data_IF_361521926600
#
_entry.id   IF_361521926600
#
_cell.length_a   1.000
_cell.length_b   1.000
_cell.length_c   1.000
_cell.angle_alpha   90.00
_cell.angle_beta   90.00
_cell.angle_gamma   90.00
#
_symmetry.space_group_name_H-M   'P 1'
#
loop_
_entity.id
_entity.type
_entity.pdbx_description
1 polymer ?
#
# COMPACT_ATOMS: atom_id res chain seq x y z
N UNK A 1 -58.56 -43.59 19.18
CA UNK A 1 -57.55 -43.07 18.40
C UNK A 1 -56.50 -43.32 18.60
N UNK A 2 -55.17 -43.36 17.56
CA UNK A 2 -53.72 -44.18 18.09
C UNK A 2 -53.34 -42.81 18.55
N UNK A 3 -52.49 -43.03 19.61
CA UNK A 3 -51.53 -41.74 19.88
C UNK A 3 -50.54 -41.65 19.11
N UNK A 4 -50.28 -40.34 18.23
CA UNK A 4 -49.34 -40.12 17.36
C UNK A 4 -48.11 -39.77 18.45
N UNK A 5 -47.25 -40.32 18.36
CA UNK A 5 -45.81 -40.51 19.06
C UNK A 5 -45.12 -39.89 18.02
N UNK A 6 -44.92 -38.43 18.44
CA UNK A 6 -44.13 -37.51 17.89
C UNK A 6 -42.53 -38.30 17.99
N UNK A 7 -41.86 -38.80 17.13
CA UNK A 7 -40.30 -39.41 16.72
C UNK A 7 -39.64 -38.00 16.98
N UNK A 8 -38.71 -37.17 18.01
CA UNK A 8 -38.27 -36.72 18.13
C UNK A 8 -36.67 -37.07 17.37
N UNK A 9 -35.97 -36.38 16.38
CA UNK A 9 -34.54 -36.43 16.28
C UNK A 9 -33.75 -36.00 16.10
N UNK A 10 -32.63 -36.19 16.01
CA UNK A 10 -31.29 -35.23 16.15
C UNK A 10 -31.21 -34.45 14.88
N UNK A 11 -31.39 -33.21 14.81
CA UNK A 11 -31.55 -32.28 14.06
C UNK A 11 -30.00 -32.47 13.18
N UNK A 12 -28.73 -32.88 13.74
CA UNK A 12 -27.54 -33.16 12.61
C UNK A 12 -27.28 -34.73 11.98
N UNK A 13 -27.48 -35.91 12.69
CA UNK A 13 -27.36 -36.88 12.44
C UNK A 13 -28.73 -38.02 12.42
N UNK A 14 -29.50 -37.14 12.81
CA UNK A 14 -31.13 -37.78 12.32
C UNK A 14 -31.07 -38.98 13.16
N UNK A 15 -30.71 -39.07 14.45
CA UNK A 15 -30.76 -40.37 15.46
C UNK A 15 -31.82 -40.52 16.38
N UNK A 16 -32.53 -40.79 16.79
CA UNK A 16 -33.75 -41.15 17.64
C UNK A 16 -33.79 -41.32 18.54
N UNK A 17 -32.87 -41.68 19.06
CA UNK A 17 -32.25 -41.81 21.02
C UNK A 17 -33.27 -40.44 21.68
N UNK A 18 -34.30 -40.95 22.09
CA UNK A 18 -34.92 -39.79 22.91
C UNK A 18 -34.30 -39.52 24.68
N UNK A 19 -33.77 -40.15 25.03
CA UNK A 19 -33.48 -40.15 26.88
C UNK A 19 -32.79 -38.71 27.02
N UNK A 20 -31.41 -38.79 25.99
CA UNK A 20 -30.84 -37.87 25.99
C UNK A 20 -30.36 -36.71 25.44
N UNK A 21 -31.30 -36.31 24.33
CA UNK A 21 -31.52 -35.04 23.52
C UNK A 21 -31.77 -34.02 24.10
N UNK A 22 -31.03 -33.29 23.63
CA UNK A 22 -30.96 -31.32 23.96
C UNK A 22 -31.39 -30.52 23.00
N UNK A 23 -32.31 -30.00 23.66
CA UNK A 23 -32.24 -28.18 22.65
C UNK A 23 -31.53 -27.08 22.88
N UNK A 24 -31.07 -26.79 21.54
CA UNK A 24 -30.33 -25.56 21.38
C UNK A 24 -30.94 -24.67 20.44
N UNK A 25 -31.82 -23.82 20.62
CA UNK A 25 -32.85 -23.00 19.62
C UNK A 25 -33.68 -23.67 19.63
N UNK A 26 -34.33 -24.03 18.39
CA UNK A 26 -35.27 -24.94 17.61
C UNK A 26 -34.56 -25.90 17.28
N UNK A 27 -33.38 -26.80 17.56
CA UNK A 27 -32.67 -27.80 17.22
C UNK A 27 -33.05 -28.89 18.17
N UNK A 28 -32.89 -29.86 17.81
CA UNK A 28 -32.76 -30.66 18.87
C UNK A 28 -31.70 -32.48 18.91
N UNK A 29 -31.05 -31.82 19.91
CA UNK A 29 -29.23 -32.86 19.59
C UNK A 29 -29.03 -34.02 20.67
N UNK A 30 -28.95 -34.99 19.87
CA UNK A 30 -27.98 -36.25 20.55
C UNK A 30 -26.91 -36.05 21.43
N UNK A 31 -26.80 -36.40 22.46
CA UNK A 31 -25.14 -36.03 23.67
C UNK A 31 -23.65 -36.05 22.15
N UNK A 32 -23.66 -36.90 21.07
CA UNK A 32 -22.43 -36.77 20.25
C UNK A 32 -22.58 -35.54 19.89
N UNK A 33 -23.65 -35.68 19.02
CA UNK A 33 -23.68 -33.81 18.16
C UNK A 33 -23.84 -32.73 18.89
N UNK A 34 -24.14 -32.55 20.36
CA UNK A 34 -24.12 -31.58 21.18
C UNK A 34 -22.88 -31.09 21.65
N UNK A 35 -22.33 -32.63 22.21
CA UNK A 35 -20.43 -32.20 22.38
C UNK A 35 -19.48 -31.86 21.27
N UNK A 36 -20.12 -31.85 20.00
CA UNK A 36 -19.18 -31.01 18.86
C UNK A 36 -19.65 -29.26 18.44
N UNK A 37 -20.17 -29.26 19.41
CA UNK A 37 -20.94 -27.61 18.82
C UNK A 37 -19.95 -26.82 19.30
N UNK A 38 -20.09 -25.90 17.99
CA UNK A 38 -19.05 -24.49 18.24
C UNK A 38 -19.85 -23.67 19.16
N UNK A 39 -18.95 -22.93 19.03
CA UNK A 39 -19.52 -21.46 20.15
C UNK A 39 -19.64 -20.35 19.22
N UNK A 40 -21.01 -19.82 19.57
CA UNK A 40 -20.96 -18.65 18.92
C UNK A 40 -19.93 -17.80 19.29
N UNK A 41 -19.14 -16.82 18.74
CA UNK A 41 -18.19 -15.98 19.21
C UNK A 41 -18.90 -14.59 19.86
N UNK A 42 -20.18 -14.11 19.42
CA UNK A 42 -20.83 -12.96 19.90
C UNK A 42 -22.19 -12.90 21.49
N UNK A 43 -22.36 -14.43 21.25
CA UNK A 43 -23.20 -14.14 22.49
C UNK A 43 -22.40 -15.56 23.37
N UNK A 44 -22.19 -16.49 22.90
CA UNK A 44 -21.25 -17.47 23.58
C UNK A 44 -22.03 -18.40 24.13
N UNK A 45 -23.01 -18.76 22.90
CA UNK A 45 -24.05 -19.98 23.25
C UNK A 45 -23.85 -21.13 22.11
N UNK A 46 -23.79 -22.50 22.51
CA UNK A 46 -23.72 -23.33 21.62
C UNK A 46 -24.23 -23.48 20.07
N UNK A 47 -24.31 -23.66 18.73
CA UNK A 47 -24.75 -23.65 17.60
C UNK A 47 -24.75 -24.50 16.03
N UNK A 48 -26.04 -24.68 16.17
CA UNK A 48 -25.45 -25.51 15.07
C UNK A 48 -25.01 -25.18 14.09
N UNK A 49 -25.01 -23.43 13.44
CA UNK A 49 -25.16 -23.14 12.33
C UNK A 49 -24.32 -22.37 12.79
N UNK A 50 -22.85 -21.90 12.26
CA UNK A 50 -22.01 -20.63 12.30
C UNK A 50 -21.78 -20.39 11.23
N UNK A 51 -22.48 -18.73 11.28
CA UNK A 51 -21.83 -17.96 9.71
C UNK A 51 -20.58 -17.51 10.16
N UNK A 52 -19.59 -17.12 8.99
CA UNK A 52 -18.51 -16.86 9.15
C UNK A 52 -18.76 -14.93 9.27
N UNK A 53 -17.60 -14.38 10.20
CA UNK A 53 -17.97 -12.88 10.54
C UNK A 53 -16.38 -12.42 10.74
N UNK A 54 -16.12 -11.11 10.54
CA UNK A 54 -16.07 -10.35 10.26
C UNK A 54 -14.34 -10.62 11.49
N UNK A 55 -13.21 -10.66 10.94
CA UNK A 55 -11.76 -10.96 11.91
C UNK A 55 -11.84 -12.24 13.02
N UNK A 56 -12.34 -13.35 11.76
CA UNK A 56 -12.43 -14.72 11.85
C UNK A 56 -13.14 -15.69 12.70
N UNK A 57 -14.13 -14.57 13.27
CA UNK A 57 -15.04 -14.81 14.24
C UNK A 57 -16.11 -15.85 13.39
N UNK A 58 -16.93 -16.49 13.95
CA UNK A 58 -18.19 -17.22 13.97
C UNK A 58 -19.04 -17.41 14.50
N UNK A 59 -20.51 -16.63 14.23
CA UNK A 59 -21.96 -16.05 14.78
C UNK A 59 -22.76 -17.27 14.39
N UNK A 60 -23.87 -16.68 15.36
CA UNK A 60 -25.17 -17.96 14.76
C UNK A 60 -25.96 -17.09 14.60
N UNK A 61 -27.21 -17.52 13.73
CA UNK A 61 -28.03 -16.72 12.80
C UNK A 61 -28.99 -15.81 13.60
N UNK A 62 -29.16 -15.81 14.82
CA UNK A 62 -29.56 -14.81 15.79
C UNK A 62 -28.80 -13.79 16.06
N UNK A 63 -27.49 -13.63 16.15
CA UNK A 63 -26.78 -12.71 15.94
C UNK A 63 -26.28 -12.11 14.79
N UNK A 64 -26.45 -12.58 13.85
CA UNK A 64 -26.46 -12.34 12.61
C UNK A 64 -27.48 -11.38 12.30
N UNK A 65 -28.60 -11.54 12.98
CA UNK A 65 -29.77 -10.54 12.74
C UNK A 65 -29.82 -8.90 13.13
N UNK A 66 -29.77 -8.04 12.18
CA UNK A 66 -28.86 -7.01 12.47
C UNK A 66 -27.70 -6.38 12.32
N UNK A 67 -26.90 -7.43 11.51
CA UNK A 67 -25.59 -7.22 10.75
C UNK A 67 -25.75 -7.06 9.30
N UNK A 68 -24.81 -6.73 8.87
CA UNK A 68 -24.62 -6.62 7.46
C UNK A 68 -23.39 -6.56 6.95
N UNK A 69 -23.15 -7.43 5.45
CA UNK A 69 -22.04 -7.97 4.85
C UNK A 69 -21.09 -6.19 4.76
N UNK A 70 -19.93 -6.69 5.26
CA UNK A 70 -18.99 -5.35 5.33
C UNK A 70 -18.49 -4.85 3.80
N UNK A 71 -18.71 -4.00 3.22
CA UNK A 71 -18.53 -2.73 1.51
C UNK A 71 -17.48 -3.63 0.95
N UNK A 72 -16.57 -3.85 1.58
CA UNK A 72 -15.18 -3.92 1.48
C UNK A 72 -14.79 -6.27 1.34
N UNK A 73 -14.48 -6.53 2.21
CA UNK A 73 -14.82 -7.95 2.33
C UNK A 73 -16.00 -8.53 2.53
N UNK A 74 -16.70 -8.42 2.23
CA UNK A 74 -18.36 -9.41 2.37
C UNK A 74 -18.22 -9.55 3.66
N UNK A 75 -17.42 -9.93 4.71
CA UNK A 75 -17.65 -10.54 5.93
C UNK A 75 -18.89 -9.58 6.59
N UNK A 76 -19.71 -10.54 7.36
CA UNK A 76 -20.61 -10.31 8.19
C UNK A 76 -20.19 -9.33 9.11
N UNK A 77 -20.57 -7.83 9.27
CA UNK A 77 -19.97 -7.07 10.43
C UNK A 77 -20.99 -6.96 11.06
N UNK A 78 -20.97 -5.84 12.53
CA UNK A 78 -22.09 -5.60 13.65
C UNK A 78 -22.44 -4.37 13.02
N UNK A 79 -22.98 -3.50 13.88
CA UNK A 79 -23.69 -1.93 13.85
C UNK A 79 -22.36 -1.13 14.35
N UNK A 80 -22.14 -0.08 13.61
CA UNK A 80 -21.31 0.92 14.39
C UNK A 80 -20.15 1.69 13.04
N UNK A 81 -19.77 1.31 12.06
CA UNK A 81 -18.97 2.15 11.31
C UNK A 81 -19.19 1.97 9.93
N UNK A 82 -19.21 3.04 9.55
CA UNK A 82 -19.66 3.71 8.21
C UNK A 82 -18.99 4.23 6.82
N UNK A 83 -19.18 3.55 5.79
CA UNK A 83 -18.45 4.62 4.84
C UNK A 83 -19.16 6.32 4.67
N UNK A 84 -18.55 6.75 4.16
CA UNK A 84 -19.04 8.37 3.53
C UNK A 84 -20.52 8.19 2.58
N UNK A 85 -20.00 6.94 1.92
CA UNK A 85 -21.56 6.47 1.15
C UNK A 85 -22.53 5.49 1.97
N UNK A 86 -22.44 5.84 3.70
CA UNK A 86 -23.66 4.81 4.27
C UNK A 86 -23.26 3.60 4.44
N UNK A 87 -22.47 2.87 3.65
CA UNK A 87 -22.41 1.10 3.87
C UNK A 87 -21.60 0.83 5.01
N UNK A 88 -21.79 -0.62 5.38
CA UNK A 88 -20.95 -0.75 6.26
C UNK A 88 -19.98 -1.38 6.09
N UNK A 89 -19.19 -1.06 7.18
CA UNK A 89 -17.46 -1.28 7.13
C UNK A 89 -17.23 -1.89 8.17
N UNK A 90 -16.64 -3.33 8.28
CA UNK A 90 -15.94 -3.94 9.83
C UNK A 90 -14.64 -3.15 9.95
N UNK A 91 -14.27 -2.99 11.22
CA UNK A 91 -13.59 -2.65 11.98
C UNK A 91 -11.56 -2.80 10.81
N UNK A 92 -11.43 -3.91 10.69
CA UNK A 92 -10.52 -4.42 9.93
C UNK A 92 -10.32 -3.57 8.52
N UNK A 93 -10.78 -3.54 7.62
CA UNK A 93 -11.21 -2.95 6.63
C UNK A 93 -11.42 -1.22 7.10
N UNK A 94 -12.30 -0.86 7.64
CA UNK A 94 -12.21 0.54 7.68
C UNK A 94 -10.87 0.97 7.95
N UNK A 95 -9.99 0.34 9.28
CA UNK A 95 -8.76 1.23 9.53
C UNK A 95 -7.57 0.65 8.89
N UNK A 96 -8.16 -0.12 7.89
CA UNK A 96 -6.77 -1.06 6.86
C UNK A 96 -7.22 -0.39 5.34
N UNK A 97 -7.75 0.23 5.00
CA UNK A 97 -8.83 0.46 3.42
C UNK A 97 -8.99 2.07 3.35
N UNK A 98 -9.98 2.80 4.31
CA UNK A 98 -10.09 3.80 4.31
C UNK A 98 -9.47 4.76 5.46
N UNK A 99 -9.57 6.01 4.88
CA UNK A 99 -9.19 6.98 5.59
C UNK A 99 -10.70 8.01 6.42
N UNK A 100 -10.44 7.61 7.83
CA UNK A 100 -11.42 8.86 8.60
C UNK A 100 -11.77 9.71 8.26
N UNK A 101 -12.57 10.53 8.09
CA UNK A 101 -13.22 11.66 7.71
C UNK A 101 -13.28 13.18 8.92
N UNK A 102 -12.47 13.67 9.49
CA UNK A 102 -12.73 14.39 10.02
C UNK A 102 -14.24 15.42 10.41
N UNK A 103 -14.68 15.37 9.31
CA UNK A 103 -15.85 16.74 9.22
C UNK A 103 -17.03 15.64 9.68
N UNK A 104 -17.13 14.49 9.19
CA UNK A 104 -18.28 13.41 9.63
C UNK A 104 -18.01 11.82 10.28
N UNK A 105 -17.12 12.18 10.71
CA UNK A 105 -16.60 10.58 11.41
C UNK A 105 -16.92 9.15 10.64
N UNK A 106 -17.05 9.54 9.34
CA UNK A 106 -17.32 8.22 8.80
C UNK A 106 -15.88 7.81 7.97
N UNK A 107 -16.01 6.60 7.59
CA UNK A 107 -14.50 6.44 6.48
C UNK A 107 -14.76 6.28 4.73
N UNK A 108 -13.95 6.94 4.46
CA UNK A 108 -13.98 7.25 2.80
C UNK A 108 -12.86 6.86 2.19
N UNK A 109 -13.37 5.83 0.87
CA UNK A 109 -12.48 5.19 -0.15
C UNK A 109 -11.67 6.51 -0.53
N UNK A 110 -12.33 7.64 -1.01
CA UNK A 110 -11.95 9.08 -1.50
C UNK A 110 -11.74 10.08 -0.57
N UNK A 111 -10.95 10.39 0.21
CA UNK A 111 -10.60 11.78 0.90
C UNK A 111 -9.30 12.65 0.02
N UNK A 112 -9.51 13.47 0.47
CA UNK A 112 -8.80 14.60 0.62
C UNK A 112 -7.85 15.05 1.72
N UNK A 113 -6.69 15.54 1.83
CA UNK A 113 -6.03 16.52 2.65
C UNK A 113 -6.58 17.72 3.39
N UNK A 114 -6.73 17.57 4.59
CA UNK A 114 -7.21 18.58 5.64
C UNK A 114 -5.92 19.09 6.40
N UNK A 115 -5.73 20.73 6.43
CA UNK A 115 -4.77 21.25 6.99
C UNK A 115 -5.20 20.82 8.30
N UNK A 116 -3.41 20.57 9.02
CA UNK A 116 -3.07 19.80 10.43
C UNK A 116 -3.39 18.67 10.05
N UNK A 117 -3.21 17.69 8.98
CA UNK A 117 -2.67 16.37 8.99
C UNK A 117 -3.84 15.16 9.24
N UNK A 118 -5.03 16.13 8.86
CA UNK A 118 -6.47 15.44 8.91
C UNK A 118 -6.87 14.76 7.06
N UNK A 119 -8.35 14.48 7.28
CA UNK A 119 -9.05 13.65 5.81
C UNK A 119 -9.72 14.41 5.83
N UNK A 120 -10.24 14.83 5.13
CA UNK A 120 -12.26 15.18 4.65
C UNK A 120 -12.46 14.04 3.47
N UNK A 121 -13.45 13.53 3.03
CA UNK A 121 -14.84 12.95 2.22
C UNK A 121 -14.67 14.05 1.07
N UNK A 122 -15.19 13.36 0.27
CA UNK A 122 -15.81 14.29 -0.57
C UNK A 122 -17.03 15.07 -0.15
N UNK A 123 -18.03 14.82 0.50
CA UNK A 123 -19.13 15.58 0.46
C UNK A 123 -18.88 16.82 1.63
N UNK A 124 -17.70 16.11 2.83
CA UNK A 124 -17.08 17.45 3.56
C UNK A 124 -16.47 18.22 3.40
N UNK A 125 -15.56 17.97 2.22
CA UNK A 125 -14.46 18.95 1.32
C UNK A 125 -14.97 19.93 0.41
N UNK A 126 -16.51 19.40 -0.25
CA UNK A 126 -17.40 20.39 -0.54
C UNK A 126 -17.92 21.55 0.03
N UNK A 127 -18.58 20.46 0.75
CA UNK A 127 -19.66 21.58 2.36
C UNK A 127 -18.71 22.39 3.09
N UNK A 128 -17.73 21.91 4.02
CA UNK A 128 -17.77 22.18 5.46
C UNK A 128 -16.16 22.86 4.98
N UNK A 129 -15.11 23.13 4.06
CA UNK A 129 -13.85 23.14 4.15
C UNK A 129 -13.83 24.63 2.89
N UNK A 130 -13.20 25.24 2.90
CA UNK A 130 -12.35 26.22 1.86
C UNK A 130 -10.91 25.67 1.14
N UNK A 131 -10.79 25.99 -0.19
CA UNK A 131 -9.29 25.65 -0.50
C UNK A 131 -8.67 26.53 -0.52
N UNK A 132 -7.49 26.58 0.19
CA UNK A 132 -6.23 27.59 -0.03
C UNK A 132 -6.17 27.61 -1.58
N UNK A 133 -6.14 29.23 -2.08
CA UNK A 133 -6.02 29.74 -3.41
C UNK A 133 -4.66 29.37 -4.09
N UNK A 134 -3.43 29.30 -2.92
CA UNK A 134 -2.26 28.64 -3.52
C UNK A 134 -1.78 27.42 -3.98
N UNK A 135 -2.19 26.48 -2.73
CA UNK A 135 -2.34 25.73 -3.13
C UNK A 135 -3.13 23.98 -3.35
N UNK A 136 -4.32 24.42 -2.97
CA UNK A 136 -5.71 23.95 -3.09
C UNK A 136 -5.73 23.29 -2.10
N UNK A 137 -5.25 23.17 -1.00
CA UNK A 137 -5.52 22.04 0.12
C UNK A 137 -6.74 22.93 1.20
N UNK A 138 -6.90 21.61 1.27
CA UNK A 138 -8.49 21.99 2.06
C UNK A 138 -7.62 22.78 3.35
N UNK A 139 -8.71 23.82 3.95
CA UNK A 139 -8.46 24.57 4.86
C UNK A 139 -9.37 24.39 6.28
N UNK A 140 -9.08 24.30 7.72
CA UNK A 140 -10.68 24.28 8.50
C UNK A 140 -10.80 25.63 8.80
N UNK A 141 -12.12 26.06 8.92
CA UNK A 141 -12.14 27.57 9.36
C UNK A 141 -11.26 28.45 9.80
N UNK A 142 -11.51 29.65 8.98
CA UNK A 142 -10.79 30.34 9.54
C UNK A 142 -8.65 30.33 9.80
N UNK A 143 -8.24 29.21 8.97
CA UNK A 143 -6.99 28.06 9.06
C UNK A 143 -6.60 29.26 7.99
N UNK A 144 -4.91 29.40 8.77
CA UNK A 144 -4.14 29.87 7.38
C UNK A 144 -3.49 28.28 6.61
N UNK A 145 -3.23 28.31 5.67
CA UNK A 145 -2.19 27.17 5.22
C UNK A 145 -1.19 27.11 5.47
N UNK A 146 -0.66 26.09 6.29
CA UNK A 146 0.45 25.94 7.20
C UNK A 146 2.05 25.24 5.90
N UNK A 147 0.77 25.20 5.10
CA UNK A 147 2.12 24.89 3.90
C UNK A 147 2.28 25.87 3.23
N UNK A 148 1.94 26.71 2.89
CA UNK A 148 2.31 28.16 2.35
C UNK A 148 2.69 29.06 3.20
N UNK A 149 2.04 28.90 4.54
CA UNK A 149 3.38 30.05 5.27
C UNK A 149 4.16 29.32 5.51
N UNK A 150 4.74 28.06 5.73
CA UNK A 150 6.04 27.48 5.96
C UNK A 150 6.20 26.55 5.10
N UNK A 151 6.53 27.09 3.65
CA UNK A 151 7.04 25.96 2.54
C UNK A 151 8.46 25.51 2.83
N UNK A 152 9.14 25.90 3.31
CA UNK A 152 11.37 25.62 4.08
C UNK A 152 10.54 24.35 5.71
N UNK A 153 9.20 23.62 5.93
CA UNK A 153 9.11 23.18 6.51
C UNK A 153 9.18 21.46 6.47
N UNK A 154 10.20 20.77 7.57
CA UNK A 154 10.16 19.53 6.99
C UNK A 154 8.74 18.76 8.41
N UNK A 155 7.88 17.75 7.53
CA UNK A 155 6.75 18.00 7.52
C UNK A 155 6.49 16.45 8.28
N UNK A 156 5.63 16.15 9.62
CA UNK A 156 5.49 15.16 9.81
C UNK A 156 5.31 13.89 9.47
N UNK A 157 5.84 12.28 9.33
CA UNK A 157 5.42 11.41 8.87
C UNK A 157 4.46 11.04 8.30
N UNK A 158 3.66 11.42 8.92
CA UNK A 158 1.73 10.87 8.96
C UNK A 158 1.41 12.28 7.37
N UNK A 159 2.27 13.05 7.13
CA UNK A 159 2.29 14.40 6.01
C UNK A 159 1.88 13.57 4.60
N UNK A 160 0.38 13.57 4.09
CA UNK A 160 0.56 13.05 2.66
C UNK A 160 -0.69 13.84 2.18
N UNK A 161 -0.12 15.10 1.06
CA UNK A 161 -1.04 15.89 0.94
C UNK A 161 -1.23 15.48 -0.67
N UNK A 162 -2.42 15.90 -0.90
CA UNK A 162 -3.34 15.40 -2.58
C UNK A 162 -2.23 15.76 -3.33
N UNK A 163 -2.07 14.74 -4.30
CA UNK A 163 -0.68 14.34 -5.46
C UNK A 163 -1.07 15.56 -6.19
N UNK A 164 -0.09 16.09 -6.70
CA UNK A 164 -0.04 16.86 -8.05
C UNK A 164 0.83 16.33 -9.50
N UNK A 165 0.03 15.57 -10.34
CA UNK A 165 0.67 14.73 -11.81
C UNK A 165 1.82 15.71 -12.26
N UNK A 166 2.51 15.77 -12.24
CA UNK A 166 3.42 16.35 -13.21
C UNK A 166 4.29 15.40 -14.30
N UNK A 167 3.94 16.12 -15.67
CA UNK A 167 4.60 15.26 -17.19
C UNK A 167 2.93 14.62 -17.18
N UNK A 168 3.20 13.81 -17.87
CA UNK A 168 2.43 12.71 -18.90
C UNK A 168 2.05 11.25 -18.11
N UNK A 169 0.49 10.87 -18.46
CA UNK A 169 0.86 9.43 -17.53
C UNK A 169 0.11 8.19 -18.48
N UNK A 170 0.07 7.36 -18.27
CA UNK A 170 -0.79 7.20 -17.51
C UNK A 170 -0.04 6.42 -15.89
N UNK A 171 1.27 6.20 -16.26
CA UNK A 171 2.28 5.94 -15.13
C UNK A 171 2.72 6.86 -14.56
N UNK A 172 2.43 7.20 -13.58
CA UNK A 172 3.09 7.81 -12.57
C UNK A 172 4.60 7.70 -11.52
N UNK A 173 5.55 7.85 -11.63
CA UNK A 173 6.46 7.70 -10.64
C UNK A 173 6.56 8.74 -9.18
N UNK A 174 6.51 8.26 -8.06
CA UNK A 174 6.83 8.90 -6.79
C UNK A 174 8.19 8.43 -6.47
N UNK A 175 8.85 9.11 -5.55
CA UNK A 175 10.02 9.27 -5.17
C UNK A 175 10.45 9.13 -3.43
N UNK A 176 10.45 8.54 -2.96
CA UNK A 176 10.85 8.90 -1.08
C UNK A 176 12.20 8.47 -1.13
N UNK A 177 13.03 9.72 -0.97
CA UNK A 177 14.56 9.58 -0.91
C UNK A 177 15.26 9.88 0.49
N UNK A 178 15.79 8.87 1.46
CA UNK A 178 16.18 8.93 2.83
C UNK A 178 17.29 9.95 2.92
N UNK A 179 18.04 10.67 3.85
CA UNK A 179 18.88 11.20 3.60
C UNK A 179 19.61 11.80 5.12
N UNK A 180 20.59 11.31 5.05
CA UNK A 180 21.29 11.97 6.40
C UNK A 180 22.18 13.03 6.37
N UNK A 181 21.75 14.01 7.39
CA UNK A 181 22.21 15.12 7.32
C UNK A 181 23.14 15.77 8.59
N UNK A 182 24.09 16.40 8.37
CA UNK A 182 24.92 16.49 9.64
C UNK A 182 24.26 17.68 10.49
N UNK A 183 24.25 17.66 12.05
CA UNK A 183 23.29 18.20 12.28
C UNK A 183 23.19 19.68 12.71
N UNK A 184 25.15 20.44 12.46
CA UNK A 184 24.87 22.11 12.11
C UNK A 184 24.91 22.21 10.59
N UNK A 185 24.79 21.49 9.85
CA UNK A 185 24.27 21.42 8.56
C UNK A 185 22.49 21.47 8.35
N UNK A 186 21.86 21.04 9.49
CA UNK A 186 20.39 20.90 8.95
C UNK A 186 19.50 21.64 8.55
N UNK A 187 19.55 22.83 8.61
CA UNK A 187 18.88 23.90 8.21
C UNK A 187 18.90 24.54 7.02
N UNK A 188 20.63 24.57 6.70
CA UNK A 188 21.31 24.66 5.25
C UNK A 188 20.53 23.73 4.12
N UNK A 189 20.67 21.97 4.43
CA UNK A 189 20.37 21.41 3.43
C UNK A 189 18.52 21.30 3.48
N UNK A 190 17.82 21.84 4.83
CA UNK A 190 16.36 21.97 4.76
C UNK A 190 15.86 22.91 3.43
N UNK A 191 16.73 24.17 3.82
CA UNK A 191 16.72 25.42 2.84
C UNK A 191 17.07 25.02 1.30
N UNK A 192 17.78 24.63 1.11
CA UNK A 192 18.65 23.92 -0.31
C UNK A 192 17.51 23.28 -0.71
N UNK A 193 17.21 21.71 0.02
CA UNK A 193 16.25 20.58 -0.40
C UNK A 193 14.74 21.41 -0.94
N UNK A 194 14.50 22.66 -0.39
CA UNK A 194 13.00 23.56 -0.18
C UNK A 194 13.02 24.17 -1.62
N UNK A 195 14.34 24.67 -1.74
CA UNK A 195 13.78 25.96 -2.75
C UNK A 195 14.25 25.05 -4.07
N UNK A 196 14.68 24.23 -3.78
CA UNK A 196 14.94 23.35 -5.44
C UNK A 196 13.35 22.19 -5.28
N UNK A 197 13.19 21.92 -4.79
CA UNK A 197 12.10 21.11 -4.95
C UNK A 197 11.01 22.12 -5.17
N UNK A 198 10.47 23.10 -4.30
CA UNK A 198 9.77 23.96 -5.00
C UNK A 198 8.29 23.05 -4.75
N UNK A 199 7.54 23.64 -5.86
CA UNK A 199 6.26 22.68 -5.64
C UNK A 199 5.92 20.95 -6.38
N UNK A 200 7.49 20.60 -6.52
CA UNK A 200 7.62 19.45 -6.69
C UNK A 200 7.71 18.30 -6.04
N UNK A 201 7.70 18.47 -4.92
CA UNK A 201 8.01 17.66 -3.28
C UNK A 201 8.06 18.65 -2.25
N UNK A 202 8.14 17.76 -1.01
CA UNK A 202 8.08 18.38 0.23
C UNK A 202 8.72 17.26 0.80
N UNK A 203 9.93 17.86 2.07
CA UNK A 203 10.84 17.38 3.30
C UNK A 203 9.21 16.67 4.43
N UNK A 204 9.91 15.23 4.47
CA UNK A 204 9.06 14.58 5.81
C UNK A 204 10.12 14.06 7.00
N UNK A 205 9.94 14.07 8.19
CA UNK A 205 10.26 13.27 8.98
C UNK A 205 10.39 11.77 9.00
N UNK A 206 11.64 10.96 8.87
CA UNK A 206 11.30 9.64 9.59
C UNK A 206 12.09 9.12 10.57
N UNK A 207 11.60 8.25 11.39
CA UNK A 207 12.56 8.11 12.58
C UNK A 207 13.38 7.39 12.36
N UNK A 208 13.65 6.25 11.56
CA UNK A 208 14.42 5.65 10.64
C UNK A 208 16.17 6.23 10.95
N UNK A 209 15.66 7.66 9.85
CA UNK A 209 16.93 8.33 10.04
C UNK A 209 17.45 8.71 11.01
N UNK A 210 19.54 8.04 11.15
CA UNK A 210 19.92 7.94 12.48
C UNK A 210 21.33 9.23 11.94
N UNK A 211 21.46 10.29 12.82
CA UNK A 211 21.25 10.65 14.11
C UNK A 211 20.10 11.78 13.33
N UNK A 212 20.63 12.21 12.57
CA UNK A 212 19.49 13.17 11.86
C UNK A 212 19.26 13.49 10.13
N UNK A 213 18.30 13.74 10.00
CA UNK A 213 18.16 13.46 8.35
C UNK A 213 16.41 13.81 7.97
N UNK A 214 16.31 13.69 6.98
CA UNK A 214 14.71 13.63 6.14
C UNK A 214 14.64 12.97 4.99
N UNK A 215 13.51 12.81 4.77
CA UNK A 215 13.07 11.58 4.01
C UNK A 215 12.64 12.85 2.65
N UNK A 216 13.12 13.11 1.18
CA UNK A 216 12.13 13.31 0.22
C UNK A 216 11.72 13.08 -0.14
N UNK A 217 10.84 13.76 -0.29
CA UNK A 217 9.12 12.95 -1.30
C UNK A 217 9.26 14.06 -2.28
N UNK A 218 9.15 13.06 -3.32
CA UNK A 218 8.28 13.62 -4.66
C UNK A 218 6.50 13.62 -4.60
N UNK A 219 6.03 14.68 -5.65
CA UNK A 219 4.37 14.47 -6.46
C UNK A 219 5.30 13.60 -7.44
N UNK A 220 4.28 12.77 -7.67
CA UNK A 220 3.76 11.97 -8.34
C UNK A 220 4.18 12.79 -10.01
N UNK A 221 5.30 12.13 -10.29
CA UNK A 221 6.01 12.23 -11.87
C UNK A 221 5.56 11.24 -13.10
N UNK A 222 5.93 11.86 -14.25
CA UNK A 222 5.93 10.79 -15.39
C UNK A 222 7.44 10.52 -15.41
N UNK A 223 8.05 9.30 -16.37
CA UNK A 223 9.22 8.93 -15.95
C UNK A 223 9.91 9.89 -16.72
N UNK A 224 9.53 10.44 -17.98
CA UNK A 224 10.28 11.58 -18.40
C UNK A 224 10.29 13.03 -17.84
N UNK A 225 9.49 13.18 -17.21
CA UNK A 225 9.67 14.56 -16.41
C UNK A 225 10.12 14.55 -15.40
N UNK A 226 10.83 12.77 -14.70
CA UNK A 226 11.45 12.84 -13.61
C UNK A 226 13.19 12.90 -13.97
N UNK A 227 12.93 12.68 -15.31
CA UNK A 227 14.82 12.24 -16.09
C UNK A 227 14.74 13.88 -16.38
N UNK A 228 13.75 14.29 -17.09
CA UNK A 228 14.56 15.60 -17.71
C UNK A 228 14.02 16.83 -17.12
N UNK A 229 13.05 16.97 -16.53
CA UNK A 229 12.48 18.48 -15.47
C UNK A 229 12.57 18.40 -14.72
N UNK A 230 13.39 16.90 -13.34
CA UNK A 230 13.59 17.35 -12.21
C UNK A 230 14.65 17.77 -11.78
N UNK A 231 14.93 18.75 -10.78
CA UNK A 231 15.82 19.67 -10.46
C UNK A 231 17.30 18.72 -9.72
N UNK A 232 17.45 17.81 -10.77
CA UNK A 232 19.30 16.44 -10.19
C UNK A 232 20.43 17.45 -9.57
N UNK A 233 20.52 18.90 -9.66
CA UNK A 233 21.77 19.50 -9.00
C UNK A 233 21.88 19.37 -7.67
N UNK A 234 20.41 19.40 -7.07
CA UNK A 234 19.91 19.10 -5.45
C UNK A 234 20.71 18.05 -4.67
N UNK A 235 20.64 16.96 -5.33
CA UNK A 235 21.61 15.82 -5.13
C UNK A 235 22.80 16.25 -4.67
N UNK A 236 23.91 16.94 -5.66
CA UNK A 236 25.19 17.18 -5.35
C UNK A 236 25.11 18.42 -4.69
N UNK A 237 23.95 19.88 -4.15
CA UNK A 237 23.78 20.45 -3.07
C UNK A 237 24.30 19.53 -1.88
N UNK A 238 23.30 18.89 -1.88
CA UNK A 238 23.15 17.89 -0.50
C UNK A 238 24.26 17.46 0.02
N UNK A 239 25.36 16.36 -1.03
CA UNK A 239 26.44 16.04 -0.99
C UNK A 239 27.70 16.93 -0.70
N UNK A 240 27.71 18.47 -1.04
CA UNK A 240 28.59 19.30 -0.65
C UNK A 240 28.28 20.23 0.91
N UNK A 241 26.70 19.89 1.30
CA UNK A 241 26.73 20.12 2.51
C UNK A 241 27.22 19.21 3.26
N UNK A 242 27.46 17.96 2.60
CA UNK A 242 28.06 17.31 3.74
C UNK A 242 27.23 16.22 4.44
N UNK A 243 26.01 15.81 3.55
CA UNK A 243 24.60 14.69 4.05
C UNK A 243 25.11 13.30 3.07
N UNK A 244 24.71 12.43 4.13
CA UNK A 244 25.63 10.83 3.92
C UNK A 244 24.08 10.20 3.57
N UNK A 245 24.80 9.08 2.99
CA UNK A 245 23.60 7.76 3.28
C UNK A 245 24.25 6.48 3.35
N UNK A 246 23.78 5.66 3.83
CA UNK A 246 24.35 4.23 4.29
C UNK A 246 23.22 3.32 4.45
N UNK A 247 23.57 2.21 4.73
CA UNK A 247 23.18 0.78 4.55
C UNK A 247 21.27 0.83 5.72
N UNK A 248 21.21 1.70 6.32
CA UNK A 248 20.04 2.05 7.44
C UNK A 248 19.18 3.07 6.50
N UNK A 249 19.82 3.75 5.51
CA UNK A 249 18.52 4.55 4.71
C UNK A 249 18.06 3.86 3.43
N UNK A 250 17.21 4.09 2.73
CA UNK A 250 16.93 3.47 1.42
C UNK A 250 16.03 4.71 0.71
N UNK A 251 15.69 4.45 -0.90
CA UNK A 251 15.35 4.63 -1.68
C UNK A 251 13.56 4.15 -1.88
N UNK A 252 13.18 5.14 -2.12
CA UNK A 252 11.54 4.22 -2.02
C UNK A 252 11.35 4.87 -3.72
N UNK A 253 10.62 3.63 -4.22
CA UNK A 253 10.21 4.17 -5.73
C UNK A 253 8.44 3.70 -6.15
N UNK A 254 7.38 4.68 -5.90
CA UNK A 254 6.30 4.38 -6.10
C UNK A 254 5.64 4.38 -7.54
N UNK A 255 5.01 2.97 -8.04
CA UNK A 255 4.77 3.34 -9.53
C UNK A 255 2.99 3.14 -9.34
N UNK A 256 2.34 4.07 -9.73
CA UNK A 256 0.96 4.20 -10.01
C UNK A 256 0.61 3.17 -10.58
N UNK A 257 -0.74 3.00 -9.83
CA UNK A 257 -1.43 1.18 -10.37
C UNK A 257 -2.14 1.41 -11.47
N UNK A 258 -2.47 2.79 -11.73
CA UNK A 258 -3.24 3.26 -13.31
C UNK A 258 -2.20 3.09 -14.21
N UNK A 259 -0.75 2.86 -13.68
CA UNK A 259 0.28 2.61 -15.27
C UNK A 259 0.45 0.87 -15.51
N UNK A 260 -0.45 0.50 -15.24
CA UNK A 260 -0.83 -1.33 -15.58
C UNK A 260 -1.72 -1.37 -16.29
N UNK A 261 -1.41 -2.23 -17.00
CA UNK A 261 -3.00 -2.47 -18.39
C UNK A 261 -4.01 -3.50 -17.29
N UNK A 262 -3.62 -4.39 -16.57
CA UNK A 262 -4.43 -5.46 -15.66
C UNK A 262 -3.78 -5.71 -14.55
N UNK A 263 -4.61 -6.24 -14.04
CA UNK A 263 -3.71 -7.04 -12.20
C UNK A 263 -2.83 -8.34 -13.13
N UNK A 264 -3.55 -8.44 -13.97
CA UNK A 264 -2.19 -9.90 -14.50
C UNK A 264 -1.21 -9.30 -15.12
N UNK A 265 -0.97 -7.85 -15.72
CA UNK A 265 0.47 -7.24 -16.20
C UNK A 265 0.47 -6.73 -14.27
N UNK A 266 0.43 -6.25 -13.21
CA UNK A 266 0.86 -6.12 -11.99
C UNK A 266 1.25 -7.60 -11.71
N UNK A 267 0.87 -8.87 -12.12
CA UNK A 267 1.17 -9.98 -11.33
C UNK A 267 2.77 -10.15 -12.27
N UNK A 268 2.50 -10.07 -13.58
CA UNK A 268 3.56 -10.50 -14.47
C UNK A 268 5.38 -9.49 -14.01
N UNK A 269 4.62 -8.08 -13.74
CA UNK A 269 5.91 -7.44 -13.24
C UNK A 269 6.27 -7.88 -11.64
N UNK A 270 5.50 -8.60 -10.62
CA UNK A 270 6.03 -8.52 -9.56
C UNK A 270 6.17 -10.19 -10.07
N UNK A 271 6.28 -10.89 -10.70
CA UNK A 271 6.49 -12.29 -11.19
C UNK A 271 8.30 -12.11 -11.32
N UNK A 272 8.74 -11.23 -12.37
CA UNK A 272 9.62 -10.85 -13.04
C UNK A 272 10.93 -10.03 -11.87
N UNK A 273 10.46 -9.28 -11.29
CA UNK A 273 11.01 -8.80 -9.62
C UNK A 273 11.39 -9.84 -8.79
N UNK A 274 10.77 -11.01 -8.56
CA UNK A 274 10.97 -11.84 -7.65
C UNK A 274 11.59 -13.03 -8.28
N UNK A 275 11.38 -12.94 -9.41
CA UNK A 275 12.55 -14.36 -10.34
C UNK A 275 14.01 -13.95 -10.21
N UNK A 276 14.22 -12.50 -10.34
CA UNK A 276 15.57 -12.52 -10.66
C UNK A 276 15.92 -11.78 -9.29
N UNK A 277 15.26 -12.46 -8.22
CA UNK A 277 16.00 -11.36 -7.00
C UNK A 277 17.52 -10.75 -6.53
N UNK A 278 18.11 -11.98 -7.32
CA UNK A 278 19.68 -11.84 -7.10
C UNK A 278 20.28 -10.37 -8.27
N UNK A 279 19.52 -10.52 -9.57
CA UNK A 279 20.13 -9.49 -10.06
C UNK A 279 19.83 -7.78 -9.59
N UNK A 280 17.85 -8.03 -9.26
CA UNK A 280 17.32 -6.89 -8.83
C UNK A 280 17.96 -6.36 -7.53
N UNK A 281 18.63 -7.53 -6.44
CA UNK A 281 19.65 -7.01 -5.30
C UNK A 281 20.82 -6.27 -6.06
N UNK A 282 21.12 -6.66 -6.56
CA UNK A 282 22.47 -6.33 -7.20
C UNK A 282 22.86 -4.69 -7.90
N UNK A 283 21.69 -4.64 -8.73
CA UNK A 283 20.82 -3.09 -9.49
C UNK A 283 21.22 -2.71 -8.06
N UNK A 284 19.87 -2.91 -7.05
CA UNK A 284 19.57 -1.86 -5.89
C UNK A 284 20.19 -1.41 -5.08
N UNK A 285 21.98 -2.34 -5.07
CA UNK A 285 23.04 -1.68 -4.15
C UNK A 285 23.00 -2.07 -2.43
N UNK A 286 21.60 -2.80 -2.50
CA UNK A 286 21.16 -3.20 -0.82
C UNK A 286 20.47 -4.65 -0.58
N UNK A 287 21.09 -5.07 0.32
CA UNK A 287 20.36 -5.72 1.39
C UNK A 287 19.73 -5.68 2.06
N UNK A 288 18.45 -5.56 2.93
CA UNK A 288 18.18 -4.97 4.05
C UNK A 288 16.87 -5.47 4.59
N UNK A 289 16.53 -5.93 6.05
CA UNK A 289 16.02 -6.44 6.53
C UNK A 289 14.03 -5.73 6.26
N UNK A 290 14.34 -4.39 5.68
CA UNK A 290 12.89 -3.40 5.70
C UNK A 290 12.60 -3.79 4.00
N UNK A 291 13.01 -4.59 3.53
CA UNK A 291 12.91 -5.14 1.75
C UNK A 291 13.26 -6.24 1.33
N UNK A 292 13.16 -7.14 2.18
CA UNK A 292 13.51 -8.43 1.76
C UNK A 292 12.18 -8.88 0.61
N UNK A 293 13.04 -9.96 -0.22
CA UNK A 293 12.37 -10.77 -0.97
C UNK A 293 11.48 -11.81 -0.02
N UNK A 294 10.02 -11.38 0.47
CA UNK A 294 9.76 -12.27 1.38
C UNK A 294 8.77 -13.79 0.88
N UNK A 295 9.01 -14.54 1.44
CA UNK A 295 8.01 -15.28 0.80
C UNK A 295 6.67 -15.70 0.49
N UNK A 296 6.16 -15.29 1.45
CA UNK A 296 4.50 -15.13 1.73
C UNK A 296 4.44 -13.94 0.97
N UNK A 297 4.79 -12.89 0.42
CA UNK A 297 4.61 -11.79 -0.09
C UNK A 297 4.72 -12.39 -2.05
N UNK A 298 5.82 -13.28 -2.03
CA UNK A 298 5.98 -14.17 -3.58
C UNK A 298 4.54 -15.15 -3.72
N UNK A 299 4.00 -15.57 -2.65
CA UNK A 299 3.34 -16.38 -2.91
C UNK A 299 1.64 -16.06 -2.77
N UNK A 300 1.66 -14.61 -2.32
CA UNK A 300 0.22 -13.37 -2.40
C UNK A 300 0.08 -12.78 -3.66
N UNK A 301 1.29 -13.03 -4.38
CA UNK A 301 1.89 -11.56 -5.75
C UNK A 301 0.66 -12.14 -6.74
N UNK A 302 0.17 -13.13 -6.78
CA UNK A 302 -1.48 -12.98 -7.47
C UNK A 302 -2.66 -13.12 -6.83
N UNK A 303 -2.95 -12.23 -5.88
CA UNK A 303 -3.97 -11.45 -4.84
C UNK A 303 -3.67 -10.38 -4.92
N UNK A 304 -1.96 -10.04 -4.61
CA UNK A 304 -2.01 -8.63 -4.33
C UNK A 304 -1.93 -7.95 -5.56
N UNK A 305 -1.62 -8.05 -6.45
CA UNK A 305 -1.88 -7.58 -8.27
C UNK A 305 -3.27 -7.29 -8.01
N UNK A 306 -4.73 -8.01 -8.06
CA UNK A 306 -5.36 -7.57 -7.99
C UNK A 306 -6.22 -6.09 -7.61
N UNK A 307 -5.66 -6.52 -5.96
CA UNK A 307 -6.51 -5.01 -5.59
C UNK A 307 -5.50 -5.01 -4.09
N UNK A 308 -4.95 -3.83 -3.66
CA UNK A 308 -4.06 -3.30 -2.50
C UNK A 308 -5.03 -4.13 -1.15
N UNK A 309 -6.74 -4.56 -1.38
CA UNK A 309 -7.04 -4.75 -0.19
C UNK A 309 -6.63 -6.29 0.13
N UNK A 310 -5.91 -7.10 -0.69
CA UNK A 310 -5.76 -8.11 -0.76
C UNK A 310 -4.11 -8.57 -0.25
N UNK A 311 -3.34 -7.19 0.17
CA UNK A 311 -2.71 -6.67 1.12
C UNK A 311 -2.41 -6.68 2.62
N UNK A 312 -3.69 -7.11 2.73
CA UNK A 312 -4.21 -6.79 4.37
C UNK A 312 -3.67 -8.18 5.18
N UNK A 313 -3.24 -8.39 6.26
CA UNK A 313 -2.56 -9.13 6.67
C UNK A 313 -0.76 -9.45 6.45
N UNK A 314 -0.02 -8.79 5.23
CA UNK A 314 1.02 -9.03 5.04
C UNK A 314 2.00 -7.84 5.53
N UNK A 315 2.90 -7.96 5.88
CA UNK A 315 3.99 -6.85 6.41
C UNK A 315 4.49 -5.46 5.16
N UNK A 316 4.20 -4.26 5.43
CA UNK A 316 4.76 -3.36 4.48
C UNK A 316 6.42 -3.61 4.51
N UNK A 317 7.19 -4.34 5.38
CA UNK A 317 8.60 -4.15 5.05
C UNK A 317 8.89 -5.48 4.45
N UNK A 318 8.72 -5.11 2.85
CA UNK A 318 9.19 -6.14 1.56
C UNK A 318 9.19 -5.51 0.48
N UNK A 319 10.19 -6.51 -0.61
CA UNK A 319 10.46 -5.58 -1.69
C UNK A 319 9.84 -4.75 -2.07
N UNK A 320 8.55 -5.08 -2.59
CA UNK A 320 7.03 -4.65 -3.54
C UNK A 320 6.35 -4.46 -1.52
N UNK A 321 6.20 -3.15 -1.71
CA UNK A 321 4.71 -3.28 -0.25
C UNK A 321 3.72 -2.65 -1.43
N UNK A 322 2.14 -3.63 -1.72
CA UNK A 322 1.20 -3.45 -2.35
C UNK A 322 0.21 -2.84 -1.03
N UNK A 323 0.28 -2.48 0.06
CA UNK A 323 -0.66 -1.85 0.51
C UNK A 323 -1.28 -0.64 0.31
N UNK A 324 0.00 0.33 -0.45
CA UNK A 324 -0.77 1.57 -1.01
C UNK A 324 -1.87 1.70 -1.71
N UNK A 325 -3.01 2.32 -1.99
CA UNK A 325 -4.03 1.87 -2.91
C UNK A 325 -3.89 2.32 -4.02
N UNK A 326 -3.28 3.25 -4.46
CA UNK A 326 -3.13 3.70 -5.60
C UNK A 326 -1.78 3.25 -6.74
N UNK A 327 -0.87 3.26 -5.31
CA UNK A 327 0.78 2.62 -6.23
C UNK A 327 1.05 1.37 -5.72
N UNK A 328 2.09 1.16 -6.52
CA UNK A 328 2.85 -0.22 -5.64
C UNK A 328 3.85 0.53 -4.93
N UNK A 329 4.35 0.35 -4.07
CA UNK A 329 5.95 0.75 -3.52
C UNK A 329 7.17 -0.11 -3.62
N UNK A 330 8.09 0.10 -4.39
CA UNK A 330 9.61 -0.75 -4.47
C UNK A 330 10.62 0.10 -3.53
N UNK A 331 11.02 -0.96 -2.73
CA UNK A 331 11.64 -0.27 -1.59
C UNK A 331 13.39 -0.97 -1.63
N UNK A 332 13.26 -1.67 -2.78
CA UNK A 332 14.72 -2.17 -2.88
C UNK A 332 15.96 -1.76 -2.70
N UNK A 333 15.76 -0.21 -3.32
CA UNK A 333 17.19 0.14 -3.52
C UNK A 333 17.94 1.06 -2.21
N UNK A 334 19.02 1.03 -2.23
CA UNK A 334 20.13 2.06 -1.52
C UNK A 334 19.43 3.40 -1.84
N UNK A 335 19.78 3.84 -0.81
CA UNK A 335 19.76 5.60 -0.71
C UNK A 335 21.05 5.94 -1.73
N UNK A 336 21.05 7.30 -2.51
CA UNK A 336 21.99 7.40 -2.91
C UNK A 336 22.05 9.29 -3.17
N UNK A 337 23.05 9.59 -3.04
CA UNK A 337 23.49 11.08 -3.73
C UNK A 337 23.69 11.10 -5.09
N UNK A 338 24.54 10.33 -5.40
CA UNK A 338 24.26 9.84 -7.26
C UNK A 338 23.50 10.04 -8.07
N UNK A 339 23.46 11.05 -8.93
CA UNK A 339 22.33 11.05 -9.50
C UNK A 339 22.16 10.21 -10.30
N UNK A 340 22.97 9.02 -10.97
CA UNK A 340 23.51 8.34 -11.82
C UNK A 340 21.80 7.20 -10.94
N UNK A 341 22.46 7.19 -10.27
CA UNK A 341 21.99 5.67 -9.41
C UNK A 341 20.50 5.91 -9.13
N UNK A 342 20.21 7.15 -8.56
CA UNK A 342 18.99 7.35 -8.40
C UNK A 342 18.15 7.25 -9.71
N UNK A 343 18.74 7.96 -10.72
CA UNK A 343 17.79 7.63 -11.97
C UNK A 343 17.53 6.20 -12.78
N UNK A 344 18.59 5.84 -12.25
CA UNK A 344 18.44 3.87 -12.59
C UNK A 344 17.70 3.46 -11.94
N UNK A 345 17.16 3.59 -10.63
CA UNK A 345 16.26 2.83 -9.98
C UNK A 345 14.71 3.88 -10.59
N UNK A 346 14.81 4.58 -11.04
CA UNK A 346 13.50 4.99 -11.35
C UNK A 346 13.14 4.89 -12.81
N UNK A 347 14.68 4.95 -13.38
CA UNK A 347 14.62 3.87 -14.60
C UNK A 347 13.82 2.37 -14.82
N UNK A 348 14.72 1.72 -13.77
CA UNK A 348 14.17 0.22 -13.63
C UNK A 348 12.74 0.19 -13.46
N UNK A 349 12.21 1.31 -12.60
CA UNK A 349 11.03 0.68 -12.67
C UNK A 349 10.25 1.09 -13.07
N UNK A 350 10.00 1.84 -14.63
CA UNK A 350 9.35 2.41 -15.05
C UNK A 350 9.95 1.68 -16.91
N UNK A 351 11.11 0.81 -16.75
CA UNK A 351 11.42 -0.17 -17.86
C UNK A 351 10.66 -1.56 -17.70
N UNK A 352 11.00 -1.84 -16.18
CA UNK A 352 10.32 -3.60 -15.86
C UNK A 352 8.67 -3.10 -16.25
N UNK A 353 8.24 -2.32 -16.04
CA UNK A 353 6.37 -2.31 -16.05
C UNK A 353 6.55 -2.31 -17.33
N UNK A 354 7.17 -0.84 -18.14
CA UNK A 354 7.20 -1.53 -20.14
C UNK A 354 7.26 -2.43 -20.35
N UNK A 355 8.33 -3.23 -20.20
CA UNK A 355 8.64 -4.62 -20.11
C UNK A 355 7.23 -5.60 -20.06
N UNK A 356 7.22 -5.99 -19.04
CA UNK A 356 6.24 -6.60 -18.44
C UNK A 356 4.91 -6.75 -18.99
N UNK A 357 4.49 -5.46 -19.86
CA UNK A 357 2.71 -4.79 -20.30
C UNK A 357 2.48 -6.03 -21.55
N UNK A 358 3.60 -6.19 -22.33
CA UNK A 358 3.02 -7.21 -23.40
C UNK A 358 3.65 -8.41 -23.49
N UNK A 359 4.34 -9.09 -22.43
CA UNK A 359 4.51 -10.30 -22.29
C UNK A 359 3.39 -11.18 -22.42
N UNK A 360 3.62 -12.12 -23.45
CA UNK A 360 2.47 -13.03 -23.70
C UNK A 360 2.92 -14.75 -22.74
N UNK A 361 1.81 -15.51 -22.70
CA UNK A 361 2.42 -16.56 -22.07
C UNK A 361 3.78 -17.30 -22.72
N UNK A 362 3.20 -17.27 -24.43
CA UNK A 362 4.26 -17.72 -25.80
C UNK A 362 6.10 -16.87 -24.97
N UNK A 363 6.03 -15.72 -24.63
CA UNK A 363 6.89 -14.92 -24.20
C UNK A 363 7.85 -15.90 -22.66
N UNK A 364 6.91 -16.19 -22.00
CA UNK A 364 7.15 -16.40 -20.54
C UNK A 364 7.96 -17.64 -20.79
N UNK A 365 7.15 -18.23 -21.18
CA UNK A 365 7.66 -20.17 -21.82
C UNK A 365 9.26 -20.13 -22.38
N UNK A 366 9.69 -18.97 -22.88
CA UNK A 366 10.26 -19.10 -23.62
C UNK A 366 11.65 -18.20 -23.03
N UNK A 367 11.35 -18.06 -21.60
CA UNK A 367 12.04 -17.65 -20.85
C UNK A 367 12.26 -15.99 -20.71
N UNK A 368 10.88 -14.94 -21.09
CA UNK A 368 10.73 -13.47 -21.05
C UNK A 368 10.55 -13.12 -19.72
N UNK A 369 10.49 -13.75 -18.63
CA UNK A 369 10.95 -13.51 -17.06
C UNK A 369 12.01 -13.48 -16.67
N UNK A 370 13.33 -14.18 -17.17
CA UNK A 370 14.69 -13.91 -16.96
C UNK A 370 15.19 -12.88 -17.20
N UNK A 371 16.32 -12.89 -16.62
CA UNK A 371 17.26 -11.52 -16.32
C UNK A 371 17.53 -10.86 -17.43
N UNK A 372 18.41 -11.58 -18.58
CA UNK A 372 19.17 -11.29 -19.86
C UNK A 372 17.58 -10.44 -20.87
N UNK A 373 16.89 -11.49 -21.26
CA UNK A 373 15.94 -10.80 -22.05
C UNK A 373 15.06 -9.23 -21.87
N UNK A 374 15.29 -9.48 -20.79
CA UNK A 374 14.84 -7.63 -19.96
C UNK A 374 15.83 -6.99 -19.98
N UNK A 375 17.06 -7.28 -19.78
CA UNK A 375 18.44 -6.79 -19.98
C UNK A 375 18.38 -5.88 -21.73
N UNK A 376 18.60 -7.10 -22.33
CA UNK A 376 18.40 -6.78 -23.93
C UNK A 376 17.52 -5.67 -24.62
N UNK A 377 16.17 -6.00 -23.74
CA UNK A 377 15.46 -5.63 -24.30
C UNK A 377 15.62 -3.96 -23.60
N UNK A 378 15.93 -3.30 -22.82
CA UNK A 378 16.59 -2.47 -21.72
C UNK A 378 17.40 -1.55 -23.13
N UNK A 379 18.26 -2.37 -23.27
CA UNK A 379 19.40 -1.90 -23.95
C UNK A 379 19.65 -1.18 -25.55
N UNK A 380 18.19 -1.71 -26.02
CA UNK A 380 17.57 -1.49 -27.44
C UNK A 380 16.75 -0.39 -26.92
N UNK A 381 16.99 0.39 -25.82
CA UNK A 381 16.11 1.71 -25.76
C UNK A 381 16.26 2.62 -24.57
N UNK A 382 17.21 3.84 -25.85
CA UNK A 382 17.76 5.29 -25.21
C UNK A 382 17.24 5.87 -23.84
N UNK A 383 15.80 5.67 -23.83
CA UNK A 383 14.95 6.02 -22.73
C UNK A 383 15.46 5.73 -21.66
N UNK A 384 15.71 4.49 -21.27
CA UNK A 384 16.42 4.15 -20.34
C UNK A 384 17.68 4.18 -19.79
N UNK A 385 18.33 5.03 -20.84
CA UNK A 385 19.73 5.29 -20.71
C UNK A 385 20.55 4.89 -19.06
N UNK A 386 20.11 5.73 -18.50
CA UNK A 386 20.61 5.70 -17.17
C UNK A 386 20.25 4.14 -16.53
N UNK A 387 19.84 3.43 -16.85
CA UNK A 387 19.70 2.22 -16.22
C UNK A 387 20.87 1.38 -16.89
N UNK A 388 20.87 1.33 -18.06
CA UNK A 388 21.59 0.49 -18.70
C UNK A 388 23.09 1.36 -17.90
N UNK A 389 23.83 2.32 -18.46
CA UNK A 389 24.92 3.04 -17.79
C UNK A 389 25.32 2.30 -16.36
N UNK A 390 23.94 1.86 -15.94
CA UNK A 390 24.07 1.32 -14.56
C UNK A 390 24.41 0.33 -14.30
N UNK A 391 23.60 -0.90 -15.11
CA UNK A 391 23.85 -1.75 -15.50
C UNK A 391 25.38 -2.41 -16.00
N UNK A 392 26.10 -1.86 -16.75
CA UNK A 392 27.37 -1.82 -17.16
C UNK A 392 28.19 -1.76 -16.53
N UNK A 393 28.14 -0.63 -15.89
CA UNK A 393 29.52 -0.07 -14.39
C UNK A 393 29.00 -1.30 -13.85
N UNK A 394 27.92 -1.68 -12.84
CA UNK A 394 28.08 -3.23 -12.08
C UNK A 394 28.41 -4.41 -12.71
N UNK A 395 28.58 -4.66 -14.05
CA UNK A 395 28.94 -5.95 -14.19
C UNK A 395 30.43 -5.24 -14.63
N UNK A 396 30.70 -4.98 -14.63
CA UNK A 396 32.33 -4.04 -14.75
C UNK A 396 33.02 -4.56 -13.19
N UNK A 397 32.60 -4.21 -12.29
CA UNK A 397 32.56 -4.47 -10.95
C UNK A 397 33.14 -5.99 -10.36
N UNK A 398 32.01 -6.41 -11.65
CA UNK A 398 32.34 -8.02 -10.76
C UNK A 398 33.24 -9.01 -11.56
#
# INVERSE_FOLDING_TARGET
MPDTVFTVSCSVCRSEDRPAMRQVGSDCLCPPCFDQLRYCARCQQPAVTLIPAAGEAQVCPTCVAGSWPCVSCQEITGPGLHTDTDDPVCHRCAYGLFDSCFGCNRFSASSRYLSGGYRACAQCAATRYRECGECGTLLRENGSCDLCAHPGRVRSYSYKPDPRFLGEGPLYLGLELEVIVPDDRYSDAVAAATSRLGRLGYLKKDSSIQPTGFELVTHPLSYRFAIEDFPWTLLGELDNLGCTVDDTVGLHVHASRAGFASPAHVYRWMKLLYRNEAEVAALARRRSRYAPFDHVARARARDTAKDHKHAVGLDRYQAINPHPRHTLELRVFASSLDVGQVQAALAFTAASIAYTRHLTIGDIRSGGWDWSPFAEWVADRSEYAPLTVEMEALACAC
#
